data_IF_094345854858
#
_entry.id   IF_094345854858
#
_cell.length_a   1.000
_cell.length_b   1.000
_cell.length_c   1.000
_cell.angle_alpha   90.00
_cell.angle_beta   90.00
_cell.angle_gamma   90.00
#
_symmetry.space_group_name_H-M   'P 1'
#
loop_
_entity.id
_entity.type
_entity.pdbx_description
1 polymer ?
#
# COMPACT_ATOMS: atom_id res chain seq x y z
N UNK A 1 -14.09 -67.46 21.25
CA UNK A 1 -13.81 -66.27 20.42
C UNK A 1 -14.61 -65.16 20.65
N UNK A 2 -14.88 -64.53 21.69
CA UNK A 2 -16.48 -63.89 21.92
C UNK A 2 -15.84 -62.26 22.97
N UNK A 3 -14.76 -62.44 23.60
CA UNK A 3 -14.45 -61.36 24.53
C UNK A 3 -13.69 -60.03 23.83
N UNK A 4 -12.84 -60.38 23.07
CA UNK A 4 -12.25 -59.18 22.32
C UNK A 4 -12.85 -58.45 21.33
N UNK A 5 -13.40 -58.72 20.78
CA UNK A 5 -14.83 -57.65 19.78
C UNK A 5 -15.72 -57.00 20.52
N UNK A 6 -15.82 -57.11 21.96
CA UNK A 6 -17.11 -56.33 22.89
C UNK A 6 -16.23 -55.18 23.20
N UNK A 7 -14.77 -55.44 23.81
CA UNK A 7 -13.90 -54.28 24.06
C UNK A 7 -13.89 -53.34 23.02
N UNK A 8 -13.50 -53.58 21.85
CA UNK A 8 -13.09 -52.51 20.62
C UNK A 8 -14.82 -51.70 20.56
N UNK A 9 -15.93 -52.35 20.58
CA UNK A 9 -17.34 -51.27 20.18
C UNK A 9 -17.44 -50.14 21.75
N UNK A 10 -16.88 -50.44 22.74
CA UNK A 10 -17.09 -49.52 24.04
C UNK A 10 -15.78 -48.04 23.30
N UNK A 11 -14.93 -48.48 22.78
CA UNK A 11 -13.68 -47.25 22.66
C UNK A 11 -14.41 -46.72 21.23
N UNK A 12 -15.17 -47.47 20.24
CA UNK A 12 -15.87 -46.70 19.30
C UNK A 12 -15.79 -45.23 19.34
N UNK A 13 -17.22 -44.56 19.90
CA UNK A 13 -17.39 -43.65 20.61
C UNK A 13 -16.33 -42.43 20.83
N UNK A 14 -14.99 -42.71 21.33
CA UNK A 14 -14.01 -42.07 21.88
C UNK A 14 -13.00 -41.68 20.53
N UNK A 15 -12.96 -42.71 19.53
CA UNK A 15 -11.92 -42.60 18.54
C UNK A 15 -12.72 -41.58 17.30
N UNK A 16 -13.86 -41.69 17.40
CA UNK A 16 -14.50 -41.31 16.26
C UNK A 16 -14.85 -39.45 17.00
N UNK A 17 -14.79 -39.48 18.16
CA UNK A 17 -15.09 -37.81 18.68
C UNK A 17 -12.85 -37.31 18.57
N UNK A 18 -12.26 -38.35 18.87
CA UNK A 18 -10.84 -37.89 18.40
C UNK A 18 -10.37 -37.54 17.50
N UNK A 19 -11.27 -38.27 16.20
CA UNK A 19 -11.30 -38.17 14.90
C UNK A 19 -11.89 -36.54 14.75
N UNK A 20 -13.03 -36.52 14.90
CA UNK A 20 -13.39 -35.35 14.43
C UNK A 20 -12.63 -34.14 15.42
N UNK A 21 -12.53 -33.97 16.22
CA UNK A 21 -11.91 -32.91 17.50
C UNK A 21 -10.12 -32.87 16.18
N UNK A 22 -9.24 -33.85 15.53
CA UNK A 22 -7.92 -33.60 15.03
C UNK A 22 -8.77 -32.72 13.83
N UNK A 23 -9.79 -33.32 13.36
CA UNK A 23 -10.23 -32.78 11.87
C UNK A 23 -10.42 -31.00 11.86
N UNK A 24 -11.10 -30.80 13.04
CA UNK A 24 -11.74 -29.53 13.88
C UNK A 24 -10.61 -28.61 13.96
N UNK A 25 -9.47 -29.14 14.53
CA UNK A 25 -8.24 -28.80 14.92
C UNK A 25 -7.16 -28.34 13.93
N UNK A 26 -7.20 -29.27 12.60
CA UNK A 26 -6.40 -29.05 11.42
C UNK A 26 -6.88 -28.20 10.57
N UNK A 27 -8.74 -28.28 10.52
CA UNK A 27 -9.25 -27.51 9.31
C UNK A 27 -9.14 -25.86 10.19
N UNK A 28 -8.87 -25.73 11.25
CA UNK A 28 -8.60 -24.51 12.07
C UNK A 28 -7.35 -23.39 11.51
N UNK A 29 -6.33 -24.51 11.73
CA UNK A 29 -4.64 -24.27 10.92
C UNK A 29 -4.80 -23.73 9.90
N UNK A 30 -5.49 -24.59 9.12
CA UNK A 30 -5.68 -24.52 7.07
C UNK A 30 -6.25 -22.94 7.10
N UNK A 31 -7.21 -22.90 8.15
CA UNK A 31 -7.82 -20.98 8.19
C UNK A 31 -7.36 -20.16 8.82
N UNK A 32 -6.13 -20.57 9.39
CA UNK A 32 -5.62 -19.42 9.58
C UNK A 32 -4.04 -18.80 8.94
N UNK A 33 -3.82 -19.60 8.01
CA UNK A 33 -2.51 -19.53 7.04
C UNK A 33 -2.48 -18.67 6.42
N UNK A 34 -3.42 -17.66 6.21
CA UNK A 34 -3.39 -16.59 5.25
C UNK A 34 -3.34 -15.14 5.74
N UNK A 35 -2.87 -14.58 7.15
CA UNK A 35 -2.91 -13.62 7.60
C UNK A 35 -1.35 -12.61 7.99
N UNK A 36 -0.53 -12.47 6.89
CA UNK A 36 0.40 -12.11 7.21
C UNK A 36 1.33 -10.98 6.82
N UNK A 37 1.04 -10.53 5.96
CA UNK A 37 1.13 -8.96 5.48
C UNK A 37 0.54 -7.54 6.20
N UNK A 38 -0.93 -7.96 5.88
CA UNK A 38 -2.02 -6.89 6.41
C UNK A 38 -1.51 -6.21 7.89
N UNK A 39 -1.41 -7.57 8.84
CA UNK A 39 -0.84 -6.87 10.58
C UNK A 39 0.06 -5.92 10.69
N UNK A 40 1.11 -5.54 9.59
CA UNK A 40 2.13 -4.79 9.61
C UNK A 40 1.36 -3.16 8.89
N UNK A 41 0.48 -3.28 8.68
CA UNK A 41 -0.17 -1.61 7.69
C UNK A 41 -0.95 -1.59 8.84
N UNK A 42 -1.03 -0.49 9.35
CA UNK A 42 -2.15 0.62 10.15
C UNK A 42 -3.36 0.62 9.47
N UNK A 43 -4.05 -0.43 8.62
CA UNK A 43 -4.84 0.25 7.99
C UNK A 43 -5.76 -1.58 7.55
N UNK A 44 -6.86 -1.55 7.94
CA UNK A 44 -7.60 -2.80 7.74
C UNK A 44 -7.53 -3.55 6.30
N UNK A 45 -7.78 -4.71 6.43
CA UNK A 45 -7.45 -5.79 5.01
C UNK A 45 -8.97 -5.11 3.78
N UNK A 46 -9.70 -4.83 4.19
CA UNK A 46 -11.11 -4.41 3.76
C UNK A 46 -10.05 -2.89 2.06
N UNK A 47 -9.60 -2.35 3.44
CA UNK A 47 -8.98 -0.89 2.79
C UNK A 47 -7.63 -1.30 1.97
N UNK A 48 -7.16 -2.51 2.13
CA UNK A 48 -5.65 -2.71 1.10
C UNK A 48 -6.08 -2.97 0.09
N UNK A 49 -7.13 -4.14 -0.07
CA UNK A 49 -7.60 -4.97 -0.90
C UNK A 49 -8.24 -3.56 -1.76
N UNK A 50 -8.98 -2.18 -1.40
CA UNK A 50 -9.84 -0.74 -1.93
C UNK A 50 -9.09 -0.46 -2.83
N UNK A 51 -7.53 0.24 -2.16
CA UNK A 51 -6.73 1.15 -2.19
C UNK A 51 -5.72 -0.11 -3.61
N UNK A 52 -5.88 -1.43 -3.72
CA UNK A 52 -5.40 -2.14 -5.13
C UNK A 52 -6.15 -2.28 -5.88
N UNK A 53 -7.15 -2.31 -5.55
CA UNK A 53 -8.13 -2.22 -6.66
C UNK A 53 -8.38 -1.01 -7.77
N UNK A 54 -8.51 0.31 -6.58
CA UNK A 54 -7.97 1.59 -7.48
C UNK A 54 -6.81 1.89 -7.50
N UNK A 55 -5.76 1.04 -7.43
CA UNK A 55 -4.50 1.51 -8.03
C UNK A 55 -4.47 0.62 -9.43
N UNK A 56 -5.14 -0.48 -9.70
CA UNK A 56 -5.31 -0.98 -10.91
C UNK A 56 -6.09 -0.78 -12.06
N UNK A 57 -6.87 0.44 -11.71
CA UNK A 57 -7.97 1.79 -12.30
C UNK A 57 -7.35 2.23 -12.97
N UNK A 58 -6.47 2.57 -11.95
CA UNK A 58 -6.27 4.64 -11.85
C UNK A 58 -5.73 4.88 -13.01
N UNK A 59 -6.15 5.41 -13.54
CA UNK A 59 -5.04 6.32 -14.84
C UNK A 59 -4.51 8.13 -14.80
N UNK A 60 -3.85 8.53 -14.85
CA UNK A 60 -3.10 9.90 -14.08
C UNK A 60 -2.85 10.38 -15.32
N UNK A 61 -3.40 11.82 -15.32
CA UNK A 61 -2.19 12.76 -15.99
C UNK A 61 -1.96 14.23 -15.39
N UNK A 62 -0.73 13.99 -15.69
CA UNK A 62 0.11 15.03 -14.42
C UNK A 62 0.47 16.49 -15.14
N UNK A 63 0.64 17.21 -14.45
CA UNK A 63 1.00 18.68 -15.04
C UNK A 63 2.38 19.06 -15.77
N UNK A 64 3.11 18.05 -16.11
CA UNK A 64 3.61 17.59 -17.01
C UNK A 64 3.35 17.25 -18.59
N UNK A 65 1.92 16.50 -18.62
CA UNK A 65 0.91 16.11 -19.77
C UNK A 65 1.55 14.91 -19.63
N UNK A 66 2.52 14.09 -18.72
CA UNK A 66 2.65 12.74 -18.69
C UNK A 66 1.62 11.42 -18.57
N UNK A 67 0.96 10.68 -19.36
CA UNK A 67 -0.28 10.10 -19.05
C UNK A 67 0.50 8.03 -18.20
N UNK A 68 0.26 8.50 -17.13
CA UNK A 68 0.17 6.92 -15.97
C UNK A 68 -0.72 6.37 -16.40
N UNK A 69 -0.74 4.93 -16.46
CA UNK A 69 -1.75 4.05 -16.30
C UNK A 69 -1.21 3.33 -15.49
N UNK A 70 -1.65 3.25 -14.11
CA UNK A 70 -0.53 2.90 -13.10
C UNK A 70 -0.98 0.43 -12.77
N UNK A 71 -1.62 0.43 -13.45
CA UNK A 71 -1.88 -0.80 -13.48
C UNK A 71 -0.84 -1.73 -14.86
N UNK A 72 -0.02 -0.46 -15.39
CA UNK A 72 0.79 -1.10 -16.50
C UNK A 72 2.50 -0.51 -16.23
N UNK A 73 2.56 0.36 -14.68
CA UNK A 73 3.83 1.14 -14.63
C UNK A 73 5.13 0.11 -14.26
N UNK A 74 6.12 0.37 -14.87
CA UNK A 74 6.89 -0.28 -15.40
C UNK A 74 7.63 -0.33 -14.24
N UNK A 75 7.88 1.07 -13.16
CA UNK A 75 8.62 0.58 -11.50
C UNK A 75 7.62 0.08 -11.19
N UNK A 76 8.84 -1.11 -10.29
CA UNK A 76 8.46 -1.66 -9.18
C UNK A 76 8.14 -1.58 -8.14
N UNK A 77 8.31 -0.18 -7.36
CA UNK A 77 8.01 1.19 -6.47
C UNK A 77 7.01 2.24 -7.41
N UNK A 78 5.75 2.64 -6.57
CA UNK A 78 5.30 3.05 -6.84
C UNK A 78 4.23 4.04 -5.83
N UNK A 79 4.59 5.26 -5.44
CA UNK A 79 4.13 6.16 -4.30
C UNK A 79 3.18 7.51 -4.95
N UNK A 80 2.09 6.82 -4.37
CA UNK A 80 0.78 8.24 -4.25
C UNK A 80 1.07 8.69 -3.35
N UNK A 81 1.40 10.25 -3.11
CA UNK A 81 1.43 11.05 -1.85
C UNK A 81 0.54 12.29 -2.09
N UNK A 82 -0.13 12.22 -1.38
CA UNK A 82 -1.31 13.53 -1.39
C UNK A 82 -0.80 14.59 -0.63
N UNK A 83 -1.20 15.40 -0.96
CA UNK A 83 -0.65 16.70 -0.16
C UNK A 83 -1.74 18.49 -0.92
N UNK A 84 -1.38 19.23 -0.13
CA UNK A 84 -1.97 20.54 -0.75
C UNK A 84 -0.91 21.65 0.08
N UNK A 85 -0.80 22.59 -1.17
CA UNK A 85 0.04 23.91 -0.94
C UNK A 85 0.05 24.56 0.22
N UNK A 86 -0.76 24.50 1.31
CA UNK A 86 -1.21 25.35 2.54
C UNK A 86 -0.49 24.42 3.24
N UNK A 87 0.06 22.82 2.51
CA UNK A 87 -0.28 21.69 4.20
C UNK A 87 1.70 21.96 4.35
N UNK A 88 1.82 22.60 5.75
CA UNK A 88 3.29 22.39 5.71
C UNK A 88 3.94 21.21 5.79
N UNK A 89 3.50 20.35 6.98
CA UNK A 89 3.51 19.38 6.91
C UNK A 89 4.25 18.49 5.48
N UNK A 90 2.89 18.26 4.78
CA UNK A 90 3.25 18.17 3.30
C UNK A 90 4.56 18.54 2.41
N UNK A 91 4.59 19.77 2.44
CA UNK A 91 5.79 20.49 1.98
C UNK A 91 7.27 20.15 3.11
N UNK A 92 7.18 19.63 4.29
CA UNK A 92 8.74 19.34 5.11
C UNK A 92 8.87 17.67 4.29
N UNK A 93 7.64 17.18 4.36
CA UNK A 93 8.47 15.97 3.81
C UNK A 93 8.70 15.25 2.41
N UNK A 94 8.80 16.44 1.51
CA UNK A 94 9.34 16.70 -0.47
C UNK A 94 10.73 16.83 0.26
N UNK A 95 11.50 17.06 1.01
CA UNK A 95 13.21 16.88 1.07
C UNK A 95 13.22 15.06 0.77
N UNK A 96 12.97 15.02 1.64
CA UNK A 96 13.07 13.44 1.90
C UNK A 96 12.47 12.33 1.19
N UNK A 97 11.28 13.01 0.63
CA UNK A 97 10.93 12.44 -1.22
C UNK A 97 11.84 12.58 -2.30
N UNK A 98 12.60 13.54 -2.40
CA UNK A 98 12.80 14.10 -3.79
C UNK A 98 14.56 13.12 -3.48
N UNK A 99 15.24 13.15 -2.31
CA UNK A 99 16.05 12.35 -1.73
C UNK A 99 15.92 10.93 -2.50
N UNK A 100 14.75 10.30 -1.99
CA UNK A 100 13.93 9.05 -2.28
C UNK A 100 14.28 9.01 -3.76
N UNK A 101 13.78 9.88 -4.49
CA UNK A 101 13.31 9.46 -5.82
C UNK A 101 14.96 9.68 -6.41
N UNK A 102 15.93 10.14 -5.78
CA UNK A 102 17.20 11.16 -6.42
C UNK A 102 18.03 9.52 -6.36
N UNK A 103 17.75 8.55 -5.25
CA UNK A 103 18.26 7.62 -4.51
C UNK A 103 17.94 5.99 -5.54
N UNK A 104 16.69 6.08 -6.05
CA UNK A 104 16.17 4.79 -6.81
C UNK A 104 16.57 5.16 -8.35
N UNK A 105 15.95 6.16 -8.54
CA UNK A 105 15.69 6.93 -10.05
C UNK A 105 14.40 6.33 -10.59
N UNK A 106 14.46 6.54 -11.78
CA UNK A 106 12.83 6.48 -12.39
C UNK A 106 13.07 4.93 -13.26
N UNK A 107 13.91 4.29 -13.02
CA UNK A 107 13.44 2.84 -13.40
C UNK A 107 13.19 2.11 -12.35
N UNK A 108 13.31 2.51 -11.07
CA UNK A 108 12.80 1.84 -9.96
C UNK A 108 11.75 2.42 -9.46
N UNK A 109 11.36 3.54 -9.49
CA UNK A 109 10.67 4.45 -8.14
C UNK A 109 9.75 5.60 -9.11
N UNK A 110 8.74 5.44 -9.29
CA UNK A 110 7.49 6.39 -9.50
C UNK A 110 6.92 7.21 -8.27
N UNK A 111 6.68 8.10 -8.11
CA UNK A 111 6.38 9.50 -7.13
C UNK A 111 5.54 10.28 -8.28
N UNK A 112 4.19 10.09 -7.69
CA UNK A 112 3.19 10.99 -8.08
C UNK A 112 2.48 11.92 -6.66
N UNK A 113 2.74 13.24 -7.01
CA UNK A 113 1.92 13.97 -6.00
C UNK A 113 0.49 13.95 -6.58
N UNK A 114 -0.49 13.67 -5.29
CA UNK A 114 -1.84 14.26 -5.79
C UNK A 114 -2.31 15.34 -5.13
N UNK A 115 -2.28 16.49 -5.73
CA UNK A 115 -2.86 17.58 -5.41
C UNK A 115 -4.43 17.77 -4.82
N UNK A 116 -4.87 18.15 -3.37
CA UNK A 116 -6.38 18.62 -3.40
C UNK A 116 -6.19 19.93 -3.07
N UNK A 117 -5.51 21.39 -3.47
CA UNK A 117 -6.16 22.25 -2.71
C UNK A 117 -7.36 22.66 -3.91
N UNK A 118 -8.06 22.97 -3.04
CA UNK A 118 -9.43 24.01 -3.43
C UNK A 118 -9.83 24.88 -4.45
N UNK A 119 -8.57 25.58 -4.90
CA UNK A 119 -8.26 26.50 -6.29
C UNK A 119 -7.25 26.40 -6.44
N UNK A 120 -7.60 26.67 -7.39
CA UNK A 120 -5.92 26.84 -9.23
C UNK A 120 -5.06 25.85 -8.63
N UNK A 121 -5.65 25.13 -8.52
CA UNK A 121 -4.49 24.10 -8.23
C UNK A 121 -3.22 23.27 -9.15
N UNK A 122 -3.51 23.81 -10.54
CA UNK A 122 -2.55 23.64 -11.37
C UNK A 122 -1.36 24.33 -11.16
N UNK A 123 -2.21 25.89 -10.45
CA UNK A 123 -0.62 27.18 -10.41
C UNK A 123 -0.39 26.99 -9.02
N UNK A 124 -0.78 26.61 -8.19
CA UNK A 124 -0.37 25.82 -6.59
C UNK A 124 0.80 25.18 -7.02
N UNK A 125 0.62 23.67 -7.77
CA UNK A 125 1.18 23.00 -8.12
C UNK A 125 2.30 23.50 -8.98
N UNK A 126 2.89 24.60 -9.56
CA UNK A 126 3.83 25.07 -10.44
C UNK A 126 4.65 25.92 -9.49
N UNK A 127 3.64 26.64 -8.96
CA UNK A 127 4.70 27.34 -7.88
C UNK A 127 5.28 26.17 -6.48
N UNK A 128 4.77 25.46 -6.40
CA UNK A 128 5.31 24.76 -5.18
C UNK A 128 6.50 23.67 -6.34
N UNK A 129 6.40 23.09 -6.85
CA UNK A 129 7.25 22.69 -7.89
C UNK A 129 8.48 23.39 -8.20
N UNK A 130 8.20 24.62 -8.70
CA UNK A 130 9.42 25.09 -9.00
C UNK A 130 9.93 25.98 -7.78
N UNK A 131 9.65 26.37 -6.88
CA UNK A 131 10.17 26.92 -5.28
C UNK A 131 10.62 25.62 -4.85
N UNK A 132 10.58 24.75 -5.13
CA UNK A 132 11.23 23.17 -4.08
C UNK A 132 12.06 22.62 -5.02
N UNK A 133 12.11 22.91 -6.45
CA UNK A 133 12.68 21.71 -7.71
C UNK A 133 12.39 20.26 -7.38
N UNK A 134 10.98 20.11 -6.90
CA UNK A 134 10.44 18.69 -7.12
C UNK A 134 11.12 17.84 -8.43
N UNK A 135 11.65 16.74 -7.82
CA UNK A 135 11.86 15.80 -9.07
C UNK A 135 11.11 14.77 -9.53
N UNK A 136 10.01 14.85 -8.80
CA UNK A 136 8.46 13.97 -9.26
C UNK A 136 7.14 15.08 -9.87
N UNK A 137 6.68 14.17 -10.35
CA UNK A 137 5.37 15.07 -10.97
C UNK A 137 4.04 14.92 -10.00
N UNK A 138 3.57 16.15 -10.06
CA UNK A 138 1.56 15.97 -9.77
C UNK A 138 0.32 15.88 -10.25
N UNK A 139 -0.43 15.38 -9.89
CA UNK A 139 -1.79 15.86 -10.69
C UNK A 139 -2.68 17.05 -10.01
N UNK A 140 -3.01 17.22 -10.63
CA UNK A 140 -4.26 18.13 -9.78
C UNK A 140 -5.70 17.15 -9.91
N UNK A 141 -6.01 17.13 -8.45
CA UNK A 141 -7.30 16.43 -8.26
C UNK A 141 -8.38 17.65 -7.79
N UNK A 142 -9.12 18.02 -9.13
CA UNK A 142 -9.48 19.12 -9.26
C UNK A 142 -11.42 18.79 -8.24
N UNK A 143 -11.57 17.51 -8.84
CA UNK A 143 -12.71 17.21 -8.18
C UNK A 143 -12.50 16.41 -7.20
N UNK A 144 -11.58 16.01 -6.39
CA UNK A 144 -10.92 15.49 -5.08
C UNK A 144 -11.66 13.90 -5.75
N UNK A 145 -11.56 13.55 -6.66
CA UNK A 145 -12.23 11.96 -6.84
C UNK A 145 -11.27 11.29 -7.19
N UNK A 146 -9.70 11.49 -6.90
CA UNK A 146 -8.78 10.56 -6.49
C UNK A 146 -8.62 10.25 -5.20
N UNK A 147 -8.46 11.34 -3.95
CA UNK A 147 -8.75 11.64 -2.59
C UNK A 147 -9.81 10.63 -2.19
N UNK A 148 -11.26 11.25 -2.91
CA UNK A 148 -12.12 10.09 -2.51
C UNK A 148 -12.07 8.83 -2.67
N UNK A 149 -11.19 7.78 -4.08
CA UNK A 149 -11.42 6.57 -4.50
C UNK A 149 -10.51 6.34 -3.22
N UNK A 150 -9.33 7.11 -2.92
CA UNK A 150 -8.47 6.01 -2.23
C UNK A 150 -8.40 6.89 -0.42
N UNK A 151 -9.69 6.83 -0.15
CA UNK A 151 -10.64 7.47 1.28
C UNK A 151 -9.11 8.13 1.96
N UNK A 152 -8.67 9.44 1.25
CA UNK A 152 -8.20 10.41 1.81
C UNK A 152 -9.11 10.98 2.83
N UNK A 153 -8.94 11.44 3.97
CA UNK A 153 -9.41 12.14 4.75
C UNK A 153 -8.81 13.35 5.36
N UNK A 154 -6.93 13.13 5.46
CA UNK A 154 -6.39 13.87 6.26
C UNK A 154 -5.42 13.81 5.47
N UNK A 155 -3.89 14.68 5.23
CA UNK A 155 -2.92 14.97 4.51
C UNK A 155 -1.98 15.68 5.34
N UNK A 156 -0.53 15.04 4.97
CA UNK A 156 0.00 14.38 4.37
C UNK A 156 -0.51 12.88 4.56
N UNK A 157 -0.85 12.34 3.23
CA UNK A 157 -0.86 10.97 3.32
C UNK A 157 -0.59 10.31 2.36
N UNK A 158 0.60 9.38 2.31
CA UNK A 158 1.19 8.65 1.63
C UNK A 158 0.65 6.78 1.07
N UNK A 159 0.44 6.11 0.42
CA UNK A 159 0.38 5.06 -0.24
C UNK A 159 1.40 4.49 -0.91
N UNK A 160 2.18 3.22 -0.41
CA UNK A 160 3.13 2.73 -1.57
C UNK A 160 2.79 1.46 -1.95
N UNK A 161 3.39 1.25 -3.16
CA UNK A 161 2.37 0.15 -4.16
C UNK A 161 3.81 -0.41 -4.01
N UNK A 162 4.21 -1.84 -4.20
CA UNK A 162 4.95 -2.53 -4.97
C UNK A 162 4.30 -3.70 -5.77
N UNK A 163 4.76 -3.69 -6.84
CA UNK A 163 4.02 -4.16 -8.49
C UNK A 163 2.48 -4.12 -8.34
N UNK A 164 1.46 -3.02 -7.42
CA UNK A 164 0.29 -3.24 -7.30
C UNK A 164 -0.66 -3.57 -6.31
N UNK A 165 0.84 -4.16 -5.82
CA UNK A 165 0.21 -4.49 -3.85
C UNK A 165 0.77 -3.47 -2.78
N UNK A 166 -0.29 -2.77 -1.75
CA UNK A 166 0.13 -2.14 -1.24
C UNK A 166 1.25 -2.71 0.19
N UNK A 167 2.58 -2.11 0.38
CA UNK A 167 3.45 -2.04 1.04
C UNK A 167 3.95 -1.27 2.27
N UNK A 168 3.44 -0.19 1.98
CA UNK A 168 2.88 0.74 3.51
C UNK A 168 2.03 2.10 3.06
N UNK A 169 1.65 2.41 3.97
CA UNK A 169 0.31 3.44 3.97
C UNK A 169 0.87 4.68 5.45
N UNK A 170 1.00 5.49 4.95
CA UNK A 170 1.29 6.77 6.35
C UNK A 170 0.52 7.50 6.04
N UNK A 171 -0.55 8.49 7.21
CA UNK A 171 -1.24 9.51 7.10
C UNK A 171 -1.29 10.56 8.39
N UNK A 172 0.24 10.68 8.01
CA UNK A 172 1.31 11.85 8.62
C UNK A 172 2.46 12.43 8.12
N UNK A 173 3.50 12.82 8.61
CA UNK A 173 4.18 13.53 8.05
C UNK A 173 5.56 12.35 8.27
N UNK A 174 6.11 12.37 7.02
CA UNK A 174 6.58 11.08 7.37
C UNK A 174 8.57 11.19 6.43
N UNK A 175 9.46 10.48 7.12
CA UNK A 175 10.49 10.47 7.01
C UNK A 175 10.65 9.24 6.13
N UNK A 176 10.23 9.65 4.64
CA UNK A 176 10.97 8.52 3.32
C UNK A 176 12.25 7.88 3.17
N UNK A 177 13.50 8.90 3.53
CA UNK A 177 15.11 8.53 3.82
C UNK A 177 15.15 7.57 5.50
N UNK A 178 13.87 7.27 6.24
CA UNK A 178 14.35 6.71 7.35
C UNK A 178 14.69 5.15 7.31
N UNK A 179 15.45 4.68 7.92
CA UNK A 179 17.02 3.27 8.01
C UNK A 179 15.61 2.54 7.71
N UNK A 180 14.55 2.23 8.57
CA UNK A 180 13.11 0.78 7.99
C UNK A 180 12.74 1.19 6.72
N UNK A 181 12.21 2.30 6.41
CA UNK A 181 11.70 2.43 5.60
C UNK A 181 12.34 1.87 3.93
N UNK A 182 13.71 2.33 4.07
CA UNK A 182 14.67 2.23 3.14
C UNK A 182 15.12 1.02 3.12
N UNK A 183 14.94 0.18 3.81
CA UNK A 183 15.01 -1.24 4.12
C UNK A 183 14.16 -2.24 3.62
N UNK A 184 12.99 -1.19 3.64
CA UNK A 184 11.66 -2.12 3.04
C UNK A 184 11.32 -1.60 1.84
N UNK A 185 12.11 -0.89 1.23
CA UNK A 185 12.31 -0.66 -0.46
C UNK A 185 13.31 -1.53 -0.73
N UNK A 186 14.70 -1.65 -0.45
CA UNK A 186 15.68 -2.09 -0.78
C UNK A 186 15.15 -3.89 -0.92
N UNK A 187 14.52 -4.38 0.17
CA UNK A 187 14.03 -5.69 -0.10
C UNK A 187 12.91 -6.14 -0.72
N UNK A 188 12.03 -5.42 -1.20
CA UNK A 188 11.04 -5.21 -2.00
C UNK A 188 11.48 -5.42 -3.51
N UNK A 189 12.70 -4.48 -3.67
CA UNK A 189 13.24 -4.45 -5.10
C UNK A 189 14.23 -5.56 -5.04
N UNK A 190 14.88 -5.77 -4.18
CA UNK A 190 15.18 -7.35 -4.55
C UNK A 190 13.93 -8.87 -5.24
N UNK A 191 13.23 -8.66 -4.34
CA UNK A 191 12.12 -9.73 -5.07
C UNK A 191 11.69 -9.44 -6.36
N UNK A 192 12.07 -8.91 -6.89
CA UNK A 192 12.03 -7.89 -8.62
C UNK A 192 12.92 -8.66 -9.32
N UNK A 193 13.91 -8.67 -8.84
CA UNK A 193 15.22 -9.66 -10.02
C UNK A 193 14.56 -10.97 -9.92
#
# INVERSE_FOLDING_TARGET
MGSKVLKLKKFFPILTALGIFVFMLVAQMSLHGTSSSASKLNISTEMVQAYEANFAELKLETTKNSKHKLSTAEQPIVILNFWASWCRPCISEFETLKRLVSKYGPSQLLVIGINNDSDDQLKEIKIVEKKLGLNFESVADVDGKITSKFFINEIPASIVFHKGRVIHFENKEFDFMGKSFLKLIDSKLSEAK
#
